data_IF_921407360766
#
_entry.id   IF_921407360766
#
_cell.length_a   1.000
_cell.length_b   1.000
_cell.length_c   1.000
_cell.angle_alpha   90.00
_cell.angle_beta   90.00
_cell.angle_gamma   90.00
#
_symmetry.space_group_name_H-M   'P 1'
#
loop_
_entity.id
_entity.type
_entity.pdbx_description
1 polymer ?
#
# COMPACT_ATOMS: atom_id res chain seq x y z
N UNK A 1 -1.50 24.25 -6.47
CA UNK A 1 -0.19 24.84 -7.26
C UNK A 1 0.04 22.88 -6.97
N UNK A 2 0.63 22.93 -8.28
CA UNK A 2 0.71 20.89 -8.37
C UNK A 2 1.94 20.71 -9.02
N UNK A 3 2.31 19.76 -8.38
CA UNK A 3 4.10 19.26 -8.74
C UNK A 3 4.16 17.99 -8.99
N UNK A 4 5.17 17.86 -9.99
CA UNK A 4 5.52 16.68 -10.81
C UNK A 4 5.99 15.81 -9.44
N UNK A 5 5.61 14.49 -9.79
CA UNK A 5 6.32 13.44 -8.45
C UNK A 5 7.75 13.11 -8.90
N UNK A 6 8.33 13.42 -10.11
CA UNK A 6 9.51 13.33 -10.50
C UNK A 6 10.66 14.08 -10.18
N UNK A 7 10.27 15.44 -9.50
CA UNK A 7 10.76 16.52 -8.79
C UNK A 7 11.64 15.65 -7.67
N UNK A 8 12.95 16.11 -7.58
CA UNK A 8 13.67 15.95 -6.47
C UNK A 8 13.64 16.58 -5.24
N UNK A 9 13.38 15.30 -4.54
CA UNK A 9 13.12 15.62 -2.92
C UNK A 9 13.35 17.47 -2.58
N UNK A 10 14.64 17.57 -2.69
CA UNK A 10 15.06 18.92 -2.13
C UNK A 10 14.41 20.16 -2.91
N UNK A 11 14.05 20.29 -3.90
CA UNK A 11 13.50 21.16 -5.03
C UNK A 11 12.33 20.98 -4.58
N UNK A 12 11.57 19.64 -4.26
CA UNK A 12 10.15 20.01 -3.91
C UNK A 12 9.53 20.43 -2.11
N UNK A 13 11.16 20.14 -1.41
CA UNK A 13 11.02 20.94 0.04
C UNK A 13 10.94 22.02 -0.14
N UNK A 14 12.06 22.89 -0.81
CA UNK A 14 12.04 24.68 -1.05
C UNK A 14 10.61 24.76 -2.05
N UNK A 15 9.81 24.35 -3.06
CA UNK A 15 8.85 24.59 -3.40
C UNK A 15 7.50 24.84 -1.95
N UNK A 16 7.62 24.01 -1.02
CA UNK A 16 6.62 23.61 -0.59
C UNK A 16 6.99 24.73 1.07
N UNK A 17 8.43 25.01 0.86
CA UNK A 17 8.88 25.86 2.28
C UNK A 17 8.01 27.37 1.67
N UNK A 18 8.31 27.38 0.36
CA UNK A 18 7.96 29.17 -0.08
C UNK A 18 6.64 29.22 -0.05
N UNK A 19 5.48 27.78 -0.49
CA UNK A 19 4.46 28.14 -0.71
C UNK A 19 3.74 27.81 0.07
N UNK A 20 3.79 27.41 1.52
CA UNK A 20 3.20 26.69 3.15
C UNK A 20 2.20 26.40 2.50
N UNK A 21 1.78 25.38 2.29
CA UNK A 21 0.12 24.86 1.50
C UNK A 21 -0.56 24.62 3.21
N UNK A 22 -1.51 24.90 3.04
CA UNK A 22 -2.87 24.41 4.12
C UNK A 22 -3.07 22.95 4.02
N UNK A 23 -3.12 22.72 2.73
CA UNK A 23 -3.76 21.12 2.54
C UNK A 23 -2.38 20.50 1.30
N UNK A 24 -2.13 19.40 1.97
CA UNK A 24 -1.77 18.85 0.66
C UNK A 24 -1.94 17.43 0.11
N UNK A 25 -2.73 17.06 -1.01
CA UNK A 25 -2.89 16.26 -1.70
C UNK A 25 -1.67 14.77 -2.23
N UNK A 26 -0.97 13.91 -1.77
CA UNK A 26 -0.06 13.03 -2.40
C UNK A 26 -0.33 11.89 -1.79
N UNK A 27 0.51 10.93 -2.39
CA UNK A 27 0.99 9.19 -2.21
C UNK A 27 0.88 9.33 -0.55
N UNK A 28 0.49 8.47 0.29
CA UNK A 28 1.12 7.88 1.38
C UNK A 28 2.54 7.66 1.28
N UNK A 29 3.56 6.92 0.79
CA UNK A 29 5.03 7.36 0.29
C UNK A 29 5.63 8.33 0.21
N UNK A 30 4.99 9.23 -0.52
CA UNK A 30 5.62 10.83 -0.36
C UNK A 30 4.98 11.34 0.90
N UNK A 31 3.86 11.05 1.70
CA UNK A 31 4.04 12.06 2.89
C UNK A 31 5.00 11.14 3.72
N UNK A 32 4.93 10.18 3.70
CA UNK A 32 6.44 9.54 4.61
C UNK A 32 7.54 10.01 4.75
N UNK A 33 7.76 10.72 3.05
CA UNK A 33 9.33 11.17 3.04
C UNK A 33 9.33 12.73 3.70
N UNK A 34 7.92 13.25 2.95
CA UNK A 34 7.89 14.70 3.35
C UNK A 34 7.91 14.89 4.73
N UNK A 35 6.92 13.66 5.96
CA UNK A 35 7.57 13.57 7.31
C UNK A 35 8.86 13.88 7.41
N UNK A 36 9.50 12.58 6.98
CA UNK A 36 11.51 12.62 6.86
C UNK A 36 11.99 13.82 7.02
N UNK A 37 11.41 14.65 5.89
CA UNK A 37 11.98 16.09 5.80
C UNK A 37 11.63 16.81 6.47
N UNK A 38 10.45 17.19 7.72
CA UNK A 38 9.68 17.46 8.68
C UNK A 38 10.43 17.30 9.76
N UNK A 39 11.10 15.98 10.15
CA UNK A 39 11.62 15.68 11.61
C UNK A 39 13.29 16.11 11.05
N UNK A 40 13.81 16.12 10.12
CA UNK A 40 15.14 16.37 9.74
C UNK A 40 15.26 18.26 9.94
N UNK A 41 14.52 18.92 9.95
CA UNK A 41 14.24 20.48 10.24
C UNK A 41 14.30 21.14 9.01
N UNK A 42 14.50 20.86 7.32
CA UNK A 42 14.51 20.57 6.21
C UNK A 42 13.06 21.49 5.78
N UNK A 43 12.02 20.81 5.62
CA UNK A 43 10.79 20.78 5.72
C UNK A 43 10.14 21.60 6.83
N UNK A 44 9.68 22.71 6.81
CA UNK A 44 8.98 23.96 7.72
C UNK A 44 7.79 24.29 7.48
N UNK A 45 6.92 23.55 7.17
CA UNK A 45 5.33 23.66 6.91
C UNK A 45 4.24 22.98 8.09
N UNK A 46 3.90 23.37 8.06
CA UNK A 46 2.27 23.04 8.94
C UNK A 46 1.07 22.98 8.17
N UNK A 47 0.57 21.95 7.40
CA UNK A 47 -0.61 22.13 6.81
C UNK A 47 -1.42 21.38 7.78
N UNK A 48 -2.70 22.00 7.54
CA UNK A 48 -4.09 21.74 8.65
C UNK A 48 -4.46 20.07 7.94
N UNK A 49 -4.60 19.36 6.83
CA UNK A 49 -4.36 18.38 6.27
C UNK A 49 -3.57 17.95 5.24
N UNK A 50 -3.59 16.22 5.02
CA UNK A 50 -3.03 15.67 4.50
C UNK A 50 -4.41 14.85 3.51
N UNK A 51 -4.07 15.06 2.00
CA UNK A 51 -5.27 13.92 1.28
C UNK A 51 -4.25 12.47 0.99
N UNK A 52 -4.47 11.72 1.30
CA UNK A 52 -3.77 10.45 1.38
C UNK A 52 -4.49 9.50 -0.18
N UNK A 53 -3.62 8.88 -0.89
CA UNK A 53 -4.40 8.26 -1.57
C UNK A 53 -3.74 7.40 -2.76
N UNK A 54 -4.15 6.54 -3.17
CA UNK A 54 -3.67 5.71 -4.49
C UNK A 54 -2.35 4.69 -5.06
N UNK A 55 -1.87 4.83 -3.11
CA UNK A 55 -1.24 3.58 -2.40
C UNK A 55 -1.77 3.01 -0.85
N UNK A 56 -1.74 2.26 -0.19
CA UNK A 56 -1.90 1.41 0.62
C UNK A 56 -0.97 2.40 1.81
N UNK A 57 -2.13 3.23 2.71
CA UNK A 57 -1.40 3.88 3.96
C UNK A 57 -1.56 2.50 5.00
N UNK A 58 -0.42 2.12 5.67
CA UNK A 58 -0.09 1.43 6.36
C UNK A 58 -0.27 1.91 7.80
N UNK A 59 -0.50 1.47 8.92
CA UNK A 59 -0.29 1.89 10.18
C UNK A 59 0.87 3.00 10.67
N UNK A 60 1.91 1.90 10.33
CA UNK A 60 3.22 2.64 10.86
C UNK A 60 3.66 4.10 9.89
N UNK A 61 3.61 3.85 8.61
CA UNK A 61 3.52 4.81 7.72
C UNK A 61 2.39 6.30 8.12
N UNK A 62 1.39 5.51 9.08
CA UNK A 62 0.35 6.81 9.34
C UNK A 62 1.13 7.65 10.84
N UNK A 63 1.84 6.37 11.66
CA UNK A 63 2.27 7.25 12.64
C UNK A 63 3.50 8.25 12.43
N UNK A 64 4.20 7.61 11.19
CA UNK A 64 5.26 8.32 10.83
C UNK A 64 4.84 10.11 10.60
N UNK A 65 3.87 9.93 9.63
CA UNK A 65 3.52 11.79 9.39
C UNK A 65 2.72 12.09 10.24
N UNK A 66 2.02 11.62 11.42
CA UNK A 66 1.51 12.24 12.67
C UNK A 66 2.81 12.65 13.62
N UNK A 67 3.50 12.06 13.85
CA UNK A 67 4.54 12.44 14.93
C UNK A 67 5.57 13.48 13.76
N UNK A 68 5.08 13.76 12.62
CA UNK A 68 5.86 14.67 12.15
C UNK A 68 5.17 16.28 11.69
N UNK A 69 3.80 15.94 11.48
CA UNK A 69 2.66 16.78 11.36
C UNK A 69 1.58 16.80 11.89
N UNK A 70 1.26 18.27 12.82
CA UNK A 70 0.00 18.15 13.30
C UNK A 70 -0.70 18.59 12.54
N UNK A 71 -1.97 17.73 11.94
CA UNK A 71 -2.81 17.44 10.97
C UNK A 71 -3.59 16.46 10.87
N UNK A 72 -4.90 16.40 10.45
CA UNK A 72 -5.68 15.44 10.03
C UNK A 72 -5.53 14.83 8.87
N UNK A 73 -5.51 13.77 8.88
CA UNK A 73 -5.26 12.74 7.63
C UNK A 73 -6.50 12.05 6.98
N UNK A 74 -6.54 12.01 5.58
CA UNK A 74 -7.99 11.94 5.19
C UNK A 74 -7.27 10.84 4.09
N UNK A 75 -7.54 9.54 4.46
CA UNK A 75 -7.54 8.38 3.69
C UNK A 75 -8.19 8.30 2.47
N UNK A 76 -8.09 8.09 1.56
CA UNK A 76 -8.82 7.92 0.11
C UNK A 76 -8.92 6.28 -0.50
N UNK A 77 -9.59 5.74 -1.05
CA UNK A 77 -9.46 4.42 -1.30
C UNK A 77 -9.94 4.57 -3.32
N UNK A 78 -9.52 5.06 -4.01
CA UNK A 78 -10.02 4.74 -5.86
C UNK A 78 -9.50 4.20 -6.79
N UNK A 79 -9.48 4.09 -7.88
CA UNK A 79 -9.03 3.57 -9.26
C UNK A 79 -9.31 4.43 -10.29
N UNK A 80 -8.63 4.31 -11.56
CA UNK A 80 -9.57 5.43 -12.21
C UNK A 80 -10.36 5.05 -12.93
N UNK A 81 -10.75 3.83 -12.48
CA UNK A 81 -12.21 3.81 -13.51
C UNK A 81 -13.61 4.10 -12.43
N UNK A 82 -13.31 4.61 -11.13
CA UNK A 82 -13.67 5.12 -10.26
C UNK A 82 -12.82 6.38 -8.81
N UNK A 83 -13.28 7.39 -9.42
CA UNK A 83 -12.52 8.44 -7.84
C UNK A 83 -13.98 9.08 -7.36
N UNK A 84 -13.98 9.18 -5.89
CA UNK A 84 -13.30 8.25 -4.98
C UNK A 84 -14.27 6.84 -4.85
N UNK A 85 -13.79 5.65 -4.72
CA UNK A 85 -14.74 4.98 -4.28
C UNK A 85 -14.46 4.86 -3.13
N UNK A 86 -14.38 4.93 -1.66
CA UNK A 86 -14.10 4.95 -0.24
C UNK A 86 -13.27 6.16 0.19
N UNK A 87 -13.71 6.58 1.46
CA UNK A 87 -13.42 7.31 2.43
C UNK A 87 -13.36 7.50 3.75
N UNK A 88 -12.32 7.76 4.43
CA UNK A 88 -11.95 7.43 5.49
C UNK A 88 -13.05 8.43 6.58
N UNK A 89 -13.51 7.84 7.55
CA UNK A 89 -13.49 8.33 8.98
C UNK A 89 -13.12 8.71 10.03
N UNK A 90 -13.75 9.35 11.16
CA UNK A 90 -13.36 9.68 12.44
C UNK A 90 -12.46 8.60 13.12
N UNK A 91 -12.60 7.25 12.67
CA UNK A 91 -12.51 6.04 13.31
C UNK A 91 -11.56 5.20 12.55
N UNK A 92 -10.60 6.08 11.25
CA UNK A 92 -9.61 5.66 10.21
C UNK A 92 -10.71 4.26 9.56
N UNK A 93 -11.72 4.49 9.57
CA UNK A 93 -12.72 2.85 8.74
C UNK A 93 -12.76 3.69 7.07
N UNK A 94 -12.52 3.02 6.01
CA UNK A 94 -12.80 2.67 4.81
C UNK A 94 -14.05 2.87 4.81
N UNK A 95 -14.58 3.69 4.10
CA UNK A 95 -16.68 3.35 3.77
C UNK A 95 -16.50 3.59 2.32
N UNK A 96 -17.02 2.67 1.48
CA UNK A 96 -17.73 2.41 0.20
C UNK A 96 -18.58 3.38 -0.16
N UNK A 97 -18.44 4.15 -1.11
CA UNK A 97 -19.46 5.25 -1.83
C UNK A 97 -20.47 4.07 -2.45
N UNK A 98 -20.93 3.37 -1.58
CA UNK A 98 -22.60 2.16 -2.69
C UNK A 98 -23.55 2.50 -2.94
N UNK A 99 -23.81 4.38 -2.92
CA UNK A 99 -24.69 4.85 -3.96
C UNK A 99 -24.27 5.09 -5.38
N UNK A 100 -23.00 5.19 -5.47
CA UNK A 100 -22.40 5.91 -6.73
C UNK A 100 -21.60 4.24 -7.47
N UNK A 101 -21.32 3.21 -6.62
CA UNK A 101 -20.67 1.91 -7.28
C UNK A 101 -21.26 0.86 -6.30
N UNK A 102 -21.12 -0.18 -7.00
CA UNK A 102 -21.34 -1.85 -7.29
C UNK A 102 -19.78 -2.55 -6.51
N UNK A 103 -19.56 -2.93 -5.58
CA UNK A 103 -18.27 -3.61 -5.27
C UNK A 103 -18.77 -4.99 -5.07
N UNK A 104 -18.21 -6.33 -5.72
CA UNK A 104 -18.38 -7.55 -5.86
C UNK A 104 -17.45 -8.31 -5.46
N UNK A 105 -17.06 -8.48 -4.34
CA UNK A 105 -16.01 -9.20 -3.94
C UNK A 105 -15.94 -10.77 -3.98
N UNK A 106 -15.21 -11.53 -5.19
CA UNK A 106 -15.14 -12.86 -5.82
C UNK A 106 -14.23 -13.86 -5.35
N UNK A 107 -14.37 -14.67 -5.58
CA UNK A 107 -13.36 -16.13 -5.43
C UNK A 107 -12.69 -16.26 -6.89
N UNK A 108 -12.11 -17.26 -7.01
CA UNK A 108 -11.31 -17.64 -8.29
C UNK A 108 -12.46 -17.87 -9.41
N UNK A 109 -13.41 -18.59 -8.77
CA UNK A 109 -14.60 -18.63 -10.01
C UNK A 109 -15.55 -17.68 -10.28
N UNK A 110 -15.32 -15.85 -9.89
CA UNK A 110 -15.98 -15.11 -9.84
C UNK A 110 -17.49 -15.37 -8.92
N UNK A 111 -17.67 -16.07 -8.10
CA UNK A 111 -18.81 -16.40 -7.35
C UNK A 111 -18.75 -15.39 -6.13
N UNK A 112 -19.58 -14.84 -5.70
CA UNK A 112 -19.51 -13.87 -4.50
C UNK A 112 -18.88 -14.29 -3.32
N UNK A 113 -17.87 -13.70 -2.46
CA UNK A 113 -17.91 -14.57 -1.21
C UNK A 113 -18.44 -13.92 -0.29
N UNK A 114 -18.41 -14.54 0.98
CA UNK A 114 -19.19 -14.00 2.71
C UNK A 114 -18.54 -12.40 2.90
N UNK A 115 -19.16 -11.41 3.57
CA UNK A 115 -18.29 -10.89 4.76
C UNK A 115 -17.40 -10.78 5.60
N UNK A 116 -16.24 -10.33 5.28
CA UNK A 116 -15.02 -11.18 6.05
C UNK A 116 -14.11 -12.08 5.59
N UNK A 117 -14.82 -12.25 4.36
CA UNK A 117 -13.70 -13.60 3.72
C UNK A 117 -12.51 -12.94 2.51
N UNK A 118 -11.78 -13.17 2.50
CA UNK A 118 -10.62 -12.36 1.72
C UNK A 118 -10.78 -13.00 0.39
N UNK A 119 -11.28 -12.39 -0.33
CA UNK A 119 -11.52 -12.22 -1.87
C UNK A 119 -10.08 -12.73 -3.15
N UNK A 120 -10.60 -13.26 -3.93
CA UNK A 120 -9.93 -13.83 -5.42
C UNK A 120 -9.69 -12.01 -5.97
N UNK A 121 -10.38 -11.28 -5.98
CA UNK A 121 -10.63 -9.83 -6.69
C UNK A 121 -11.72 -9.47 -6.44
N UNK A 122 -12.25 -8.08 -6.73
CA UNK A 122 -13.21 -7.77 -6.49
C UNK A 122 -13.69 -7.15 -7.94
N UNK A 123 -14.48 -6.85 -8.33
CA UNK A 123 -15.20 -6.50 -9.27
C UNK A 123 -15.98 -5.16 -9.61
N UNK A 124 -16.43 -3.95 -10.11
CA UNK A 124 -16.93 -2.64 -9.59
C UNK A 124 -18.01 -2.44 -11.13
N UNK A 125 -18.96 -2.44 -10.73
CA UNK A 125 -20.05 -1.69 -11.58
C UNK A 125 -19.76 -0.29 -11.46
N UNK A 126 -19.91 0.83 -12.20
CA UNK A 126 -19.77 2.71 -12.24
C UNK A 126 -21.36 2.72 -12.25
N UNK A 127 -22.05 3.33 -11.52
CA UNK A 127 -23.60 3.90 -11.49
C UNK A 127 -23.55 5.24 -11.85
N UNK A 128 -22.27 6.25 -11.88
CA UNK A 128 -22.59 7.52 -11.92
C UNK A 128 -21.79 8.02 -13.73
N UNK A 129 -21.38 6.65 -14.69
CA UNK A 129 -20.10 7.12 -15.89
C UNK A 129 -21.06 6.31 -16.85
N UNK A 130 -22.30 7.01 -16.97
CA UNK A 130 -22.91 6.89 -18.45
C UNK A 130 -22.20 7.15 -19.66
N UNK A 131 -21.33 7.81 -19.92
CA UNK A 131 -20.20 7.95 -21.09
C UNK A 131 -19.22 6.79 -21.51
N UNK A 132 -18.90 6.27 -20.85
CA UNK A 132 -17.79 5.19 -20.76
C UNK A 132 -18.46 4.15 -19.40
N UNK A 133 -19.08 3.33 -19.77
CA UNK A 133 -19.87 2.32 -18.51
C UNK A 133 -18.82 1.35 -18.36
N UNK A 134 -18.83 1.04 -17.17
CA UNK A 134 -17.96 0.08 -16.05
C UNK A 134 -18.96 -0.73 -15.45
N UNK A 135 -19.01 -1.78 -16.11
CA UNK A 135 -20.00 -3.20 -15.64
C UNK A 135 -19.02 -4.51 -15.76
N UNK A 136 -19.04 -4.96 -13.78
CA UNK A 136 -18.08 -5.76 -13.52
C UNK A 136 -17.04 -5.84 -13.90
N UNK A 137 -16.33 -5.04 -13.98
CA UNK A 137 -15.11 -4.72 -13.80
C UNK A 137 -14.22 -5.32 -13.23
N UNK A 138 -12.80 -6.42 -13.57
CA UNK A 138 -12.25 -6.89 -12.02
C UNK A 138 -11.01 -5.65 -11.87
N UNK A 139 -10.91 -4.83 -11.07
CA UNK A 139 -9.86 -4.08 -10.53
C UNK A 139 -9.12 -4.54 -9.98
N UNK A 140 -8.64 -5.63 -10.27
CA UNK A 140 -7.55 -6.80 -9.31
C UNK A 140 -7.09 -6.14 -7.87
N UNK A 141 -8.18 -5.75 -7.23
CA UNK A 141 -7.82 -5.11 -5.18
C UNK A 141 -8.87 -6.93 -5.17
N UNK A 142 -8.22 -6.76 -4.00
CA UNK A 142 -8.94 -7.73 -2.52
C UNK A 142 -9.47 -6.81 -1.68
N UNK A 143 -10.44 -6.34 -2.14
CA UNK A 143 -11.64 -5.82 -0.80
C UNK A 143 -12.26 -6.64 0.03
N UNK A 144 -12.53 -6.35 1.36
CA UNK A 144 -13.59 -7.19 2.80
C UNK A 144 -14.10 -5.97 3.10
N UNK A 145 -15.44 -6.64 3.24
CA UNK A 145 -16.39 -5.84 3.80
C UNK A 145 -16.28 -6.28 5.24
N UNK A 146 -16.44 -5.26 6.01
CA UNK A 146 -16.45 -5.63 7.57
C UNK A 146 -18.42 -5.35 7.88
N UNK A 147 -18.84 -7.00 8.36
CA UNK A 147 -20.07 -6.98 8.85
C UNK A 147 -19.84 -5.83 10.11
N UNK A 148 -19.72 -5.54 10.48
CA UNK A 148 -20.22 -4.95 11.78
C UNK A 148 -20.35 -3.21 11.96
N UNK A 149 -21.06 -2.69 12.23
CA UNK A 149 -21.18 -1.26 11.84
C UNK A 149 -20.40 -0.15 12.50
N UNK A 150 -20.10 0.55 12.08
CA UNK A 150 -18.88 1.68 12.29
C UNK A 150 -19.30 2.76 13.12
N UNK A 151 -18.72 2.64 14.30
CA UNK A 151 -18.74 4.21 15.65
C UNK A 151 -19.21 5.37 15.04
N UNK A 152 -18.51 5.82 13.60
CA UNK A 152 -18.87 7.00 12.98
C UNK A 152 -20.26 7.17 12.89
N UNK A 153 -21.54 6.36 12.61
CA UNK A 153 -22.68 6.20 12.91
C UNK A 153 -23.06 6.48 10.94
N UNK A 154 -21.90 6.13 10.17
CA UNK A 154 -22.29 5.87 8.57
C UNK A 154 -23.29 4.67 8.12
N UNK A 155 -23.95 4.73 7.36
CA UNK A 155 -24.40 3.76 6.78
C UNK A 155 -23.88 3.10 5.59
N UNK A 156 -23.11 3.96 4.75
CA UNK A 156 -22.13 3.32 3.99
C UNK A 156 -21.26 2.05 4.84
N UNK A 157 -21.28 0.76 3.85
CA UNK A 157 -20.13 -0.14 4.29
C UNK A 157 -18.71 0.15 4.75
N UNK A 158 -18.51 -0.35 5.45
CA UNK A 158 -17.05 -0.67 5.69
C UNK A 158 -15.82 -1.32 5.12
N UNK A 159 -14.82 -0.79 4.55
CA UNK A 159 -14.29 -1.58 3.79
C UNK A 159 -12.78 -1.59 4.50
N UNK A 160 -11.87 -3.03 3.70
CA UNK A 160 -10.78 -3.08 4.04
C UNK A 160 -10.30 -3.75 2.67
N UNK A 161 -8.93 -2.82 2.31
CA UNK A 161 -8.29 -3.25 1.24
C UNK A 161 -6.94 -3.67 1.87
N UNK A 162 -6.75 -5.24 1.23
CA UNK A 162 -6.04 -5.85 1.53
C UNK A 162 -4.51 -5.72 0.34
N UNK A 163 -4.86 -5.39 -0.58
CA UNK A 163 -4.07 -5.52 -1.92
C UNK A 163 -4.23 -5.57 -3.22
N UNK A 164 -3.40 -5.98 -3.75
CA UNK A 164 -3.66 -6.56 -5.29
C UNK A 164 -3.76 -7.77 -5.56
N UNK A 165 -4.10 -8.92 -6.19
CA UNK A 165 -3.98 -10.04 -6.38
C UNK A 165 -3.02 -10.39 -7.28
N UNK A 166 -2.69 -9.26 -7.73
CA UNK A 166 -1.22 -9.79 -8.71
C UNK A 166 0.18 -9.71 -7.83
N UNK A 167 0.10 -8.80 -6.37
CA UNK A 167 1.02 -8.78 -5.63
C UNK A 167 1.26 -9.67 -4.61
N UNK A 168 0.25 -10.74 -4.41
CA UNK A 168 0.21 -12.05 -3.69
C UNK A 168 1.06 -12.79 -3.42
N UNK A 169 2.26 -12.97 -2.49
CA UNK A 169 3.04 -14.17 -2.80
C UNK A 169 2.63 -15.76 -2.10
N UNK A 170 2.45 -16.63 -3.56
CA UNK A 170 2.43 -18.13 -3.00
C UNK A 170 3.84 -18.66 -2.76
N UNK A 171 3.82 -19.01 -1.77
CA UNK A 171 5.25 -20.23 -1.13
C UNK A 171 4.92 -21.55 -1.42
N UNK A 172 5.41 -22.71 -1.66
CA UNK A 172 5.13 -23.58 -1.37
C UNK A 172 6.05 -24.35 -0.23
N UNK A 173 4.81 -25.06 0.80
CA UNK A 173 5.54 -25.40 1.82
C UNK A 173 5.98 -26.72 1.75
N UNK A 174 6.72 -27.35 2.75
CA UNK A 174 7.57 -28.40 3.07
C UNK A 174 6.39 -30.00 2.71
N UNK A 175 5.05 -29.64 2.68
CA UNK A 175 4.07 -30.60 2.80
C UNK A 175 3.59 -30.95 1.46
N UNK A 176 3.76 -29.61 0.46
CA UNK A 176 3.63 -29.48 -0.98
C UNK A 176 2.10 -28.79 -1.34
N UNK A 177 1.81 -28.15 -0.20
CA UNK A 177 0.49 -27.14 -0.19
C UNK A 177 1.27 -25.85 -0.21
N UNK A 178 0.22 -24.49 -1.14
CA UNK A 178 0.93 -23.17 -0.77
C UNK A 178 0.63 -22.50 0.21
N UNK A 179 1.29 -21.59 0.84
CA UNK A 179 0.96 -20.82 2.06
C UNK A 179 0.84 -19.41 0.98
N UNK A 180 -0.21 -18.63 1.19
CA UNK A 180 -0.18 -17.26 0.95
C UNK A 180 0.29 -16.17 1.54
N UNK A 181 0.61 -15.40 1.29
CA UNK A 181 1.06 -14.28 2.02
C UNK A 181 0.99 -12.94 1.09
N UNK A 182 0.23 -12.41 2.32
CA UNK A 182 -0.77 -10.47 1.83
C UNK A 182 0.02 -9.51 1.96
N UNK A 183 0.29 -8.80 1.02
CA UNK A 183 0.43 -7.86 0.49
C UNK A 183 1.29 -6.63 1.98
N UNK A 184 -0.23 -6.82 2.23
CA UNK A 184 -0.16 -5.45 3.15
C UNK A 184 1.06 -6.12 4.71
N UNK A 185 0.53 -7.26 4.45
CA UNK A 185 0.97 -8.29 6.39
C UNK A 185 2.74 -7.83 6.08
N UNK A 186 3.20 -8.64 4.52
CA UNK A 186 4.49 -8.05 4.74
C UNK A 186 5.15 -6.48 4.73
N UNK A 187 4.29 -5.81 3.87
CA UNK A 187 4.65 -4.06 4.24
C UNK A 187 4.46 -4.14 5.68
N UNK A 188 3.60 -4.38 6.23
CA UNK A 188 3.47 -3.77 7.65
C UNK A 188 4.83 -4.42 8.81
N UNK A 189 5.40 -5.60 8.31
CA UNK A 189 6.74 -6.17 9.01
C UNK A 189 7.43 -5.73 8.50
N UNK A 190 7.70 -4.98 7.38
CA UNK A 190 9.17 -4.14 7.24
C UNK A 190 9.24 -2.73 7.78
N UNK A 191 7.56 -2.30 7.69
CA UNK A 191 7.07 -1.01 8.49
C UNK A 191 7.33 -0.37 9.87
N UNK A 192 7.66 -1.37 10.38
CA UNK A 192 7.17 -2.15 11.96
C UNK A 192 9.42 -1.81 12.70
N UNK A 193 9.65 -2.30 11.36
CA UNK A 193 11.12 -1.88 11.33
C UNK A 193 11.64 -0.73 11.39
N UNK A 194 10.95 0.62 11.17
CA UNK A 194 11.30 1.85 10.44
C UNK A 194 11.60 2.14 9.27
N UNK A 195 11.11 1.42 8.31
CA UNK A 195 12.10 1.17 6.83
C UNK A 195 10.82 1.14 5.95
N UNK A 196 10.87 2.27 5.32
CA UNK A 196 9.84 2.40 4.24
C UNK A 196 9.39 2.47 2.86
N UNK A 197 11.13 2.38 2.17
CA UNK A 197 11.75 2.37 1.18
C UNK A 197 12.18 1.15 0.79
N UNK A 198 11.45 -0.11 0.36
CA UNK A 198 11.57 -1.06 0.44
C UNK A 198 10.44 -2.11 -1.13
N UNK A 199 11.39 -2.85 -1.44
CA UNK A 199 10.69 -3.81 -2.24
C UNK A 199 11.05 -5.09 -2.14
N UNK A 200 9.68 -5.83 -2.28
CA UNK A 200 9.66 -7.54 -2.59
C UNK A 200 10.04 -7.85 -3.05
N UNK A 201 11.40 -8.52 -3.73
CA UNK A 201 10.89 -9.25 -4.88
C UNK A 201 11.35 -11.36 -5.12
N UNK A 202 10.20 -11.68 -5.36
CA UNK A 202 9.79 -13.12 -5.34
C UNK A 202 10.16 -13.98 -6.33
N UNK A 203 11.39 -14.60 -5.57
CA UNK A 203 11.96 -15.49 -7.19
C UNK A 203 11.59 -17.30 -6.70
N UNK A 204 10.64 -17.48 -7.76
CA UNK A 204 10.28 -19.35 -7.41
C UNK A 204 11.70 -19.84 -7.08
N UNK A 205 11.38 -21.20 -6.36
CA UNK A 205 10.23 -21.29 -5.28
C UNK A 205 10.10 -20.59 -3.99
N UNK A 206 11.28 -20.70 -3.95
CA UNK A 206 11.55 -20.76 -2.12
C UNK A 206 12.91 -19.51 -2.10
N UNK A 207 12.85 -18.54 -2.91
CA UNK A 207 13.38 -17.02 -2.20
C UNK A 207 13.03 -15.79 -2.44
N UNK A 208 12.88 -15.00 -1.06
CA UNK A 208 12.46 -13.83 -1.10
C UNK A 208 13.52 -12.57 -1.20
N UNK A 209 13.82 -11.87 -2.11
CA UNK A 209 15.00 -10.78 -1.68
C UNK A 209 14.09 -9.27 -1.29
N UNK A 210 14.48 -8.69 -0.19
CA UNK A 210 14.05 -7.47 0.60
C UNK A 210 14.82 -6.62 -0.03
N UNK A 211 14.90 -5.58 -1.06
CA UNK A 211 15.70 -4.03 -1.74
C UNK A 211 15.29 -3.15 -0.73
N UNK A 212 16.44 -2.44 -0.21
CA UNK A 212 16.33 -1.54 0.64
C UNK A 212 16.96 -0.52 0.44
N UNK A 213 16.39 0.73 -0.12
CA UNK A 213 17.54 1.88 -0.39
C UNK A 213 18.72 2.12 0.67
N UNK A 214 19.88 2.45 0.33
CA UNK A 214 20.98 3.04 1.01
C UNK A 214 20.34 4.36 1.77
N UNK A 215 19.76 4.66 2.81
CA UNK A 215 19.70 5.50 3.47
C UNK A 215 20.69 6.01 4.81
N UNK A 216 21.04 7.40 5.31
CA UNK A 216 21.59 7.44 6.18
C UNK A 216 20.45 7.24 7.36
N UNK A 217 19.21 7.30 7.49
CA UNK A 217 18.62 6.98 8.48
C UNK A 217 18.30 5.17 8.51
N UNK A 218 18.65 4.63 7.79
CA UNK A 218 18.35 2.83 7.55
C UNK A 218 19.75 2.43 8.56
N UNK A 219 19.51 2.10 9.82
CA UNK A 219 20.82 1.65 11.02
C UNK A 219 20.68 0.76 10.96
N UNK A 220 22.19 -0.10 10.96
CA UNK A 220 22.18 -1.48 11.04
C UNK A 220 21.17 -2.71 12.02
N UNK A 221 20.54 -1.91 13.00
CA UNK A 221 19.28 -2.52 14.09
C UNK A 221 18.74 -2.45 13.32
N UNK A 222 18.15 -1.62 12.20
CA UNK A 222 16.95 -1.39 11.68
C UNK A 222 16.67 -2.51 11.10
N UNK A 223 17.63 -2.65 9.94
CA UNK A 223 17.92 -3.82 8.85
C UNK A 223 17.38 -5.34 10.07
N UNK A 224 18.25 -5.65 10.69
CA UNK A 224 18.78 -6.44 11.87
C UNK A 224 17.13 -7.18 12.23
N UNK A 225 16.46 -5.82 12.79
CA UNK A 225 15.09 -6.15 13.49
C UNK A 225 14.10 -6.47 12.29
N UNK A 226 14.33 -5.77 11.21
CA UNK A 226 13.40 -6.21 9.72
C UNK A 226 13.53 -7.59 9.63
N UNK A 227 14.98 -8.09 9.68
CA UNK A 227 15.52 -9.63 8.80
C UNK A 227 14.76 -10.66 10.15
N UNK A 228 14.59 -10.01 11.33
CA UNK A 228 14.61 -11.30 12.44
C UNK A 228 13.02 -11.36 12.46
N UNK A 229 12.19 -9.95 12.12
CA UNK A 229 10.36 -10.21 12.07
C UNK A 229 9.96 -10.91 11.22
N UNK A 230 10.97 -10.43 10.13
CA UNK A 230 10.32 -11.25 8.69
C UNK A 230 10.75 -12.59 8.91
N UNK A 231 11.83 -13.53 9.42
CA UNK A 231 12.02 -14.76 9.77
C UNK A 231 11.04 -15.32 10.63
N UNK A 232 10.43 -14.67 11.69
CA UNK A 232 9.42 -14.83 12.65
C UNK A 232 8.08 -15.07 11.59
N UNK A 233 7.83 -14.48 11.20
CA UNK A 233 6.69 -14.29 10.41
C UNK A 233 6.94 -15.73 9.03
N UNK A 234 7.77 -15.35 8.83
CA UNK A 234 8.07 -16.63 7.67
C UNK A 234 7.69 -18.18 8.38
N UNK A 235 8.50 -18.42 9.96
CA UNK A 235 8.30 -19.36 10.63
C UNK A 235 7.08 -19.89 11.43
N UNK A 236 6.14 -19.26 11.34
CA UNK A 236 5.39 -19.00 11.80
C UNK A 236 3.74 -19.30 11.43
N UNK A 237 4.20 -19.09 9.70
CA UNK A 237 3.48 -19.41 8.75
C UNK A 237 3.96 -21.25 8.00
N UNK A 238 4.40 -22.13 8.77
CA UNK A 238 5.55 -23.28 7.86
C UNK A 238 6.91 -22.63 7.34
N UNK A 239 7.27 -21.65 6.56
CA UNK A 239 8.10 -21.08 5.70
C UNK A 239 9.13 -20.98 6.14
N UNK A 240 9.60 -21.65 7.42
CA UNK A 240 11.28 -21.23 7.51
C UNK A 240 12.22 -22.30 6.68
N UNK A 241 11.48 -22.93 5.74
CA UNK A 241 13.02 -22.98 4.72
C UNK A 241 13.23 -21.75 3.51
N UNK A 242 12.01 -20.81 3.30
CA UNK A 242 12.33 -20.20 2.50
C UNK A 242 13.32 -19.36 2.66
N UNK A 243 14.54 -18.93 1.67
CA UNK A 243 15.45 -18.29 1.80
C UNK A 243 15.37 -17.19 1.66
N UNK A 244 15.70 -15.57 2.80
CA UNK A 244 15.71 -14.29 2.48
C UNK A 244 17.01 -13.53 2.53
N UNK A 245 16.38 -12.84 1.49
CA UNK A 245 17.74 -11.80 1.07
C UNK A 245 17.49 -10.52 1.37
N UNK A 246 18.65 -9.79 2.06
CA UNK A 246 18.14 -8.41 1.83
C UNK A 246 19.72 -7.52 0.93
N UNK A 247 18.87 -7.17 -0.01
CA UNK A 247 19.94 -6.08 -0.68
C UNK A 247 19.68 -4.57 -0.83
N UNK A 248 21.06 -3.87 -0.44
CA UNK A 248 21.00 -2.66 -0.23
C UNK A 248 21.48 -2.06 -1.74
N UNK A 249 20.51 -0.86 -1.99
CA UNK A 249 20.26 -0.30 -3.67
C UNK A 249 20.64 1.09 -3.42
N UNK A 250 20.73 1.66 -4.07
CA UNK A 250 20.86 2.88 -4.80
C UNK A 250 19.79 3.96 -4.61
N UNK A 251 18.61 2.94 -5.23
CA UNK A 251 17.51 3.65 -5.92
C UNK A 251 16.64 2.14 -6.18
N UNK A 252 15.25 2.65 -5.57
CA UNK A 252 13.89 1.63 -6.23
C UNK A 252 13.55 1.52 -7.42
N UNK A 253 12.97 0.58 -8.72
CA UNK A 253 12.36 0.66 -9.47
C UNK A 253 11.37 1.20 -9.44
N UNK A 254 11.08 2.98 -9.44
CA UNK A 254 9.44 3.43 -9.77
C UNK A 254 8.31 2.88 -10.38
N UNK A 255 7.10 2.32 -10.37
CA UNK A 255 6.27 2.05 -11.33
C UNK A 255 6.03 3.59 -12.65
N UNK A 256 5.49 2.69 -13.18
CA UNK A 256 5.23 4.19 -14.45
C UNK A 256 4.38 5.29 -14.25
N UNK A 257 3.65 5.30 -13.33
CA UNK A 257 2.83 6.26 -12.73
C UNK A 257 3.24 6.87 -11.10
N UNK A 258 4.56 6.48 -11.16
CA UNK A 258 5.09 7.55 -9.87
C UNK A 258 4.92 6.85 -8.45
N UNK A 259 4.16 5.73 -8.61
CA UNK A 259 3.20 4.63 -7.83
C UNK A 259 4.70 3.84 -6.64
N UNK A 260 4.88 3.96 -5.80
CA UNK A 260 5.24 2.92 -5.07
C UNK A 260 4.62 1.16 -5.44
N UNK A 261 5.50 0.89 -6.08
CA UNK A 261 5.25 -0.76 -6.76
C UNK A 261 6.40 -1.78 -5.32
N UNK A 262 5.60 -2.28 -4.10
CA UNK A 262 6.25 -3.13 -3.75
C UNK A 262 6.38 -4.29 -3.69
N UNK A 263 5.67 -5.34 -4.21
CA UNK A 263 6.44 -6.50 -4.76
C UNK A 263 6.12 -6.79 -6.21
N UNK A 264 7.35 -7.67 -6.46
CA UNK A 264 7.70 -7.94 -8.24
C UNK A 264 7.52 -9.57 -7.94
N UNK A 265 7.39 -10.40 -8.87
CA UNK A 265 7.29 -12.08 -9.03
C UNK A 265 8.33 -11.70 -10.37
N UNK A 266 9.49 -12.15 -10.08
CA UNK A 266 10.06 -12.68 -11.28
C UNK A 266 10.38 -14.26 -11.86
N UNK A 267 9.84 -14.29 -13.16
CA UNK A 267 10.24 -15.43 -13.48
C UNK A 267 11.38 -15.85 -14.28
N UNK A 268 11.07 -17.44 -13.98
CA UNK A 268 12.58 -18.29 -14.20
C UNK A 268 13.53 -17.85 -15.33
N UNK A 269 13.15 -16.92 -16.15
CA UNK A 269 13.24 -16.21 -17.47
C UNK A 269 13.99 -14.69 -17.24
N UNK A 270 14.12 -14.20 -16.09
CA UNK A 270 14.45 -12.84 -16.26
C UNK A 270 14.18 -11.71 -17.54
N UNK A 271 12.84 -11.93 -17.93
CA UNK A 271 12.32 -10.77 -17.85
C UNK A 271 10.76 -10.17 -16.66
N UNK A 272 10.87 -9.34 -16.27
CA UNK A 272 10.61 -8.81 -15.43
C UNK A 272 9.06 -8.41 -16.52
N UNK A 273 7.90 -9.35 -16.42
CA UNK A 273 7.06 -9.00 -16.73
C UNK A 273 6.19 -7.84 -16.08
N UNK A 274 6.37 -6.10 -16.77
CA UNK A 274 5.42 -5.14 -15.93
C UNK A 274 4.11 -5.12 -16.67
N UNK A 275 3.30 -6.43 -15.72
CA UNK A 275 1.96 -6.12 -16.66
C UNK A 275 1.50 -4.64 -16.78
N UNK A 276 0.83 -4.02 -18.11
CA UNK A 276 0.45 -3.06 -17.53
C UNK A 276 -1.16 -2.66 -17.07
#
# INVERSE_FOLDING_TARGET
>A
MQFACSLLIDQLVQHLNAFKPDIIATYPSMAVELASQAVLGRLRITPSDLLLGGETLGHESRLAIQNAFTCQIHNQYGASEFLPMAWECAFEHLHANTDWLILEPVDSNYRLVKDGEVPFTTLITNLANYVQPVYRYDIGDQIIFNPEPCKCGSSFPRIEVIGRKDDVIRILDKKGGYVTLLPLTLSTIIEQSGIYDFQIHHHSPNKLTIKLVKKQSNSSSQIQKCISQFKNYLGSMGLAHVHLEIEMVSNLNGGRSGKAKRIFHEEKNGKINSTS
#
